data_IF_554667777722
#
_entry.id   IF_554667777722
#
_cell.length_a   1.000
_cell.length_b   1.000
_cell.length_c   1.000
_cell.angle_alpha   90.00
_cell.angle_beta   90.00
_cell.angle_gamma   90.00
#
_symmetry.space_group_name_H-M   'P 1'
#
loop_
_entity.id
_entity.type
_entity.pdbx_description
1 polymer ?
#
# COMPACT_ATOMS: atom_id res chain seq x y z
N UNK A 1 12.51 -4.27 11.86
CA UNK A 1 10.95 -4.09 11.27
C UNK A 1 10.79 -4.97 10.22
N UNK A 2 9.56 -6.14 9.98
CA UNK A 2 9.30 -7.00 9.39
C UNK A 2 9.18 -6.79 8.03
N UNK A 3 9.53 -6.32 7.07
CA UNK A 3 9.32 -6.08 5.79
C UNK A 3 7.94 -6.75 4.97
N UNK A 4 8.20 -8.54 5.30
CA UNK A 4 7.03 -8.88 4.23
C UNK A 4 5.60 -8.96 5.38
N UNK A 5 5.42 -8.48 6.53
CA UNK A 5 4.66 -8.14 7.23
C UNK A 5 4.08 -6.37 6.94
N UNK A 6 4.99 -5.71 7.16
CA UNK A 6 4.54 -4.62 6.53
C UNK A 6 4.43 -4.32 4.97
N UNK A 7 4.37 -5.13 4.06
CA UNK A 7 4.05 -4.78 2.89
C UNK A 7 2.98 -5.51 2.16
N UNK A 8 2.31 -4.93 1.87
CA UNK A 8 0.97 -5.60 0.77
C UNK A 8 1.07 -6.66 -0.19
N UNK A 9 0.05 -7.69 -0.32
CA UNK A 9 0.39 -8.66 -1.16
C UNK A 9 0.57 -7.89 -3.01
N UNK A 10 0.00 -6.67 -2.51
CA UNK A 10 0.21 -5.69 -3.95
C UNK A 10 1.15 -4.55 -4.10
N UNK A 11 2.19 -4.71 -3.18
CA UNK A 11 3.56 -4.03 -3.51
C UNK A 11 3.03 -2.71 -2.40
N UNK A 12 2.03 -3.09 -1.63
CA UNK A 12 2.28 -1.24 -0.77
C UNK A 12 2.88 -1.61 0.21
N UNK A 13 3.87 -0.45 0.49
CA UNK A 13 4.20 -0.31 1.72
C UNK A 13 4.25 0.27 3.12
N UNK A 14 4.04 -0.10 3.91
CA UNK A 14 2.83 0.64 5.05
C UNK A 14 3.75 1.38 6.10
N UNK A 15 5.18 1.04 5.56
CA UNK A 15 5.80 1.33 6.52
C UNK A 15 6.15 3.18 6.31
N UNK A 16 6.09 3.06 5.22
CA UNK A 16 6.02 5.00 4.75
C UNK A 16 4.30 5.08 4.28
N UNK A 17 3.50 4.75 4.83
CA UNK A 17 1.96 5.29 4.54
C UNK A 17 1.81 6.28 5.86
N UNK A 18 1.60 7.18 6.14
CA UNK A 18 0.77 8.37 6.96
C UNK A 18 -0.27 7.77 7.78
N UNK A 19 -1.34 7.27 7.03
CA UNK A 19 -2.25 6.98 8.47
C UNK A 19 -1.56 5.35 9.05
N UNK A 20 -0.59 4.70 8.67
CA UNK A 20 0.01 3.68 9.56
C UNK A 20 0.97 4.40 10.46
N UNK A 21 1.80 5.48 10.12
CA UNK A 21 2.21 6.46 11.22
C UNK A 21 1.74 7.10 11.98
N UNK A 22 0.65 7.32 11.78
CA UNK A 22 -0.34 8.08 12.76
C UNK A 22 -0.88 7.41 14.05
N UNK A 23 -0.87 6.32 14.04
CA UNK A 23 -0.39 4.91 15.40
C UNK A 23 0.06 6.01 16.27
N UNK A 24 0.77 6.17 15.98
CA UNK A 24 2.74 6.80 16.85
C UNK A 24 2.41 8.61 16.94
N UNK A 25 1.64 9.05 16.28
CA UNK A 25 1.61 10.98 15.85
C UNK A 25 0.35 11.39 15.83
N UNK A 26 0.08 11.52 16.78
CA UNK A 26 -1.35 12.27 17.35
C UNK A 26 -1.55 13.74 16.61
N UNK A 27 -0.69 14.13 16.59
CA UNK A 27 -0.30 15.62 15.43
C UNK A 27 -0.61 15.20 13.88
N UNK A 28 -0.39 13.85 13.47
CA UNK A 28 -0.19 13.39 12.02
C UNK A 28 -1.77 12.93 12.13
N UNK A 29 -2.25 11.92 13.14
CA UNK A 29 -3.52 11.62 13.13
C UNK A 29 -4.73 12.39 13.13
N UNK A 30 -4.37 13.55 13.35
CA UNK A 30 -5.50 14.50 13.61
C UNK A 30 -5.33 15.43 12.09
N UNK A 31 -4.30 15.82 11.35
CA UNK A 31 -4.21 16.04 10.46
C UNK A 31 -4.72 15.75 8.71
N UNK A 32 -4.75 14.03 9.41
CA UNK A 32 -5.20 13.21 8.23
C UNK A 32 -6.65 13.29 8.48
N UNK A 33 -7.51 12.74 9.64
CA UNK A 33 -8.49 13.30 10.13
C UNK A 33 -9.29 14.19 9.49
N UNK A 34 -8.83 15.38 9.89
CA UNK A 34 -9.47 16.82 9.13
C UNK A 34 -9.31 16.48 7.42
N UNK A 35 -8.60 16.24 7.41
CA UNK A 35 -8.09 16.38 5.57
C UNK A 35 -9.27 15.26 5.11
N UNK A 36 -9.34 14.28 5.29
CA UNK A 36 -10.36 13.30 4.45
C UNK A 36 -11.70 13.05 5.49
N UNK A 37 -11.94 13.94 6.65
CA UNK A 37 -13.25 14.12 7.10
C UNK A 37 -13.51 12.88 7.81
N UNK A 38 -12.46 12.30 8.27
CA UNK A 38 -13.16 11.41 9.35
C UNK A 38 -12.58 10.88 10.75
N UNK A 39 -13.35 10.56 11.75
CA UNK A 39 -12.89 10.64 13.03
C UNK A 39 -11.54 9.90 13.23
N UNK A 40 -11.19 10.47 14.19
CA UNK A 40 -9.50 10.43 14.32
C UNK A 40 -9.32 8.75 14.94
N UNK A 41 -10.49 8.38 15.23
CA UNK A 41 -10.06 6.73 15.74
C UNK A 41 -10.11 5.91 13.94
N UNK A 42 -10.71 6.31 13.09
CA UNK A 42 -10.48 5.80 11.56
C UNK A 42 -9.57 6.28 10.91
N UNK A 43 -8.78 7.48 11.52
CA UNK A 43 -7.25 7.81 10.70
C UNK A 43 -6.17 7.49 11.13
N UNK A 44 -6.40 5.99 11.63
CA UNK A 44 -5.52 4.98 12.15
C UNK A 44 -5.66 3.36 11.44
N UNK A 45 -4.36 3.15 11.22
CA UNK A 45 -4.42 1.76 10.53
C UNK A 45 -3.02 0.81 10.84
N UNK A 46 -3.31 -0.49 11.15
CA UNK A 46 -2.26 -1.62 11.77
C UNK A 46 -1.92 -2.10 10.30
N UNK A 47 -1.87 -1.40 9.17
CA UNK A 47 -1.10 -2.31 7.94
C UNK A 47 -1.94 -3.21 7.24
N UNK A 48 -2.20 -3.42 6.25
CA UNK A 48 -2.78 -4.12 5.39
C UNK A 48 -2.85 -5.55 5.97
N UNK A 49 -1.66 -6.36 5.91
CA UNK A 49 -2.07 -7.43 6.65
C UNK A 49 -2.76 -7.92 8.06
N UNK A 50 -2.16 -7.37 8.98
CA UNK A 50 -2.50 -6.91 9.88
C UNK A 50 -4.44 -6.28 9.95
N UNK A 51 -4.69 -5.92 9.17
CA UNK A 51 -6.29 -5.41 8.76
C UNK A 51 -6.81 -6.24 7.71
N UNK A 52 -5.80 -7.94 7.75
CA UNK A 52 -6.31 -8.56 7.04
C UNK A 52 -7.16 -8.20 5.54
N UNK A 53 -6.41 -7.47 4.79
CA UNK A 53 -6.95 -6.66 3.59
C UNK A 53 -8.21 -5.71 3.71
N UNK A 54 -8.80 -5.13 4.67
CA UNK A 54 -9.89 -4.51 5.21
C UNK A 54 -9.46 -3.16 5.78
N UNK A 55 -9.25 -2.09 4.93
CA UNK A 55 -8.74 -0.67 5.38
C UNK A 55 -9.08 0.37 5.91
N UNK A 56 -9.19 0.08 7.33
CA UNK A 56 -10.50 0.89 7.76
C UNK A 56 -10.36 2.17 7.77
N UNK A 57 -9.56 3.25 6.96
CA UNK A 57 -10.09 4.60 6.62
C UNK A 57 -10.32 5.28 5.24
N UNK A 58 -10.79 3.97 4.34
CA UNK A 58 -11.11 4.01 3.34
C UNK A 58 -12.89 2.98 3.75
N UNK A 59 -13.58 2.90 4.66
CA UNK A 59 -14.56 2.88 4.93
C UNK A 59 -14.85 1.22 4.26
N UNK A 60 -14.24 0.21 3.66
CA UNK A 60 -14.05 -1.05 3.35
C UNK A 60 -14.83 -1.98 4.48
N UNK A 61 -16.15 -2.93 3.70
CA UNK A 61 -17.09 -3.45 5.05
C UNK A 61 -16.57 -4.39 4.33
N UNK A 62 -15.53 -5.15 3.61
CA UNK A 62 -14.39 -6.32 3.15
C UNK A 62 -13.40 -5.93 2.68
N UNK A 63 -12.29 -7.42 2.75
CA UNK A 63 -11.27 -7.47 1.98
C UNK A 63 -11.20 -6.97 0.74
N UNK A 64 -10.32 -6.03 0.23
CA UNK A 64 -10.18 -5.83 -1.00
C UNK A 64 -9.66 -7.09 -2.14
N UNK A 65 -10.07 -7.45 -3.05
CA UNK A 65 -10.28 -8.18 -4.16
C UNK A 65 -8.56 -9.42 -4.56
N UNK A 66 -7.72 -7.70 -4.37
CA UNK A 66 -6.34 -8.63 -4.36
C UNK A 66 -6.04 -9.13 -3.20
N UNK A 67 -5.95 -8.98 -2.08
CA UNK A 67 -5.75 -9.74 -0.64
C UNK A 67 -6.55 -11.17 -0.63
N UNK A 68 -7.78 -11.14 -0.71
CA UNK A 68 -8.85 -12.10 -1.07
C UNK A 68 -7.76 -13.36 -2.19
N UNK A 69 -7.16 -12.68 -3.19
CA UNK A 69 -6.94 -13.71 -4.23
C UNK A 69 -5.49 -14.48 -3.75
N UNK A 70 -4.57 -13.34 -3.11
CA UNK A 70 -3.74 -13.48 -2.64
C UNK A 70 -3.57 -14.87 -1.57
N UNK A 71 -4.50 -14.79 -0.91
CA UNK A 71 -4.93 -15.05 0.10
C UNK A 71 -5.09 -16.95 0.14
N UNK A 72 -6.42 -16.94 -0.84
CA UNK A 72 -7.17 -18.21 -1.95
C UNK A 72 -5.62 -19.01 -2.70
N UNK A 73 -4.74 -18.02 -3.00
CA UNK A 73 -3.68 -18.96 -3.67
C UNK A 73 -1.94 -18.90 -2.99
N UNK A 74 -2.43 -18.94 -1.13
CA UNK A 74 -1.43 -19.10 -0.71
C UNK A 74 -0.06 -18.58 -1.03
N UNK A 75 0.35 -17.16 -1.60
CA UNK A 75 0.93 -16.61 -2.25
C UNK A 75 1.67 -15.38 -1.10
N UNK A 76 2.71 -14.64 -0.77
CA UNK A 76 2.83 -13.73 -0.41
C UNK A 76 2.70 -12.25 -0.69
N UNK A 77 2.97 -12.11 -2.47
CA UNK A 77 3.09 -11.21 -3.23
C UNK A 77 2.27 -11.21 -4.43
N UNK A 78 1.81 -10.66 -4.96
CA UNK A 78 1.39 -10.99 -7.01
C UNK A 78 2.30 -11.13 -7.46
N UNK A 79 3.25 -10.90 -7.39
CA UNK A 79 4.46 -11.42 -8.54
C UNK A 79 5.03 -12.59 -8.55
N UNK A 80 4.15 -13.43 -7.48
CA UNK A 80 5.00 -14.71 -7.16
C UNK A 80 3.88 -15.84 -7.86
N UNK A 81 2.72 -14.86 -8.58
CA UNK A 81 1.24 -15.57 -9.28
C UNK A 81 1.93 -15.53 -10.85
N UNK A 82 1.63 -16.54 -11.73
CA UNK A 82 1.93 -17.23 -12.62
C UNK A 82 0.78 -16.13 -13.91
N UNK A 83 0.24 -15.61 -13.21
CA UNK A 83 -0.84 -14.69 -14.33
C UNK A 83 0.11 -12.78 -13.85
N UNK A 84 1.12 -13.37 -13.09
CA UNK A 84 1.49 -11.45 -12.81
C UNK A 84 1.73 -10.57 -13.93
N UNK A 85 1.39 -10.08 -14.74
CA UNK A 85 0.40 -8.89 -13.67
C UNK A 85 -0.99 -9.46 -14.52
N UNK A 86 -1.87 -9.46 -13.42
CA UNK A 86 -3.55 -9.57 -13.92
C UNK A 86 -4.29 -8.42 -13.57
N UNK A 87 -5.38 -8.38 -14.33
CA UNK A 87 -6.49 -7.58 -13.88
C UNK A 87 -7.04 -7.19 -12.60
N UNK A 88 -6.35 -7.54 -11.44
CA UNK A 88 -6.65 -7.44 -10.06
C UNK A 88 -5.59 -5.94 -9.74
N UNK A 89 -4.99 -5.92 -10.60
CA UNK A 89 -3.81 -4.64 -10.80
C UNK A 89 -4.13 -3.85 -11.49
N UNK A 90 -5.55 -3.31 -12.20
CA UNK A 90 -5.24 -2.70 -12.62
C UNK A 90 -4.98 -1.12 -12.68
N UNK A 91 -4.85 -0.46 -13.47
CA UNK A 91 -4.77 1.27 -12.96
C UNK A 91 -6.06 1.66 -12.72
N UNK A 92 -6.58 2.04 -11.54
CA UNK A 92 -8.21 2.96 -11.96
C UNK A 92 -7.26 4.45 -12.02
N UNK A 93 -8.18 4.90 -12.43
CA UNK A 93 -8.24 6.81 -12.56
C UNK A 93 -9.26 6.81 -11.23
N UNK A 94 -9.95 5.86 -10.62
CA UNK A 94 -11.07 6.39 -9.64
C UNK A 94 -10.17 6.11 -8.43
N UNK A 95 -10.66 7.72 -7.89
CA UNK A 95 -9.40 7.57 -6.21
C UNK A 95 -8.00 7.78 -6.53
N UNK A 96 -7.36 7.97 -7.85
CA UNK A 96 -5.70 8.06 -8.24
C UNK A 96 -5.54 9.04 -7.53
N UNK A 97 -5.74 10.26 -6.96
CA UNK A 97 -5.58 11.43 -6.02
C UNK A 97 -5.02 10.80 -4.68
N UNK A 98 -5.61 9.78 -4.21
CA UNK A 98 -6.34 9.74 -2.96
C UNK A 98 -5.10 8.17 -2.87
N UNK A 99 -5.50 6.84 -3.53
CA UNK A 99 -4.79 6.07 -3.36
C UNK A 99 -3.68 5.81 -4.07
N UNK A 100 -2.47 5.22 -3.40
CA UNK A 100 -1.31 4.85 -4.92
C UNK A 100 -1.63 3.56 -5.86
N UNK A 101 -2.45 3.59 -6.03
CA UNK A 101 -2.96 2.32 -7.07
C UNK A 101 -1.68 1.88 -8.03
N UNK A 102 -1.37 3.14 -8.34
CA UNK A 102 -0.54 3.10 -9.45
C UNK A 102 1.28 2.82 -8.97
N UNK A 103 1.87 2.74 -7.99
CA UNK A 103 2.91 2.04 -7.31
C UNK A 103 3.14 0.98 -7.39
N UNK A 104 1.59 0.25 -7.08
CA UNK A 104 1.64 -1.30 -6.86
C UNK A 104 2.63 -2.34 -7.70
N UNK A 105 1.99 -2.03 -9.24
CA UNK A 105 2.64 -3.18 -10.17
C UNK A 105 4.30 -2.60 -10.49
N UNK A 106 4.65 -1.37 -9.83
CA UNK A 106 6.01 -1.33 -10.27
C UNK A 106 6.84 -1.33 -8.96
N UNK A 107 6.32 -0.84 -8.07
CA UNK A 107 6.99 -2.02 -6.56
C UNK A 107 7.11 -3.55 -6.43
N UNK A 108 5.87 -3.90 -7.35
CA UNK A 108 6.13 -5.82 -7.29
C UNK A 108 6.88 -6.16 -7.98
N UNK A 109 7.27 -5.16 -9.32
CA UNK A 109 8.28 -5.65 -10.14
C UNK A 109 9.91 -5.19 -9.92
N UNK A 110 10.07 -4.20 -8.50
CA UNK A 110 11.36 -3.89 -8.54
C UNK A 110 11.49 -5.17 -7.01
N UNK A 111 10.50 -5.35 -6.35
CA UNK A 111 10.47 -6.12 -5.30
C UNK A 111 10.72 -7.81 -6.05
N UNK A 112 10.71 -8.40 -6.81
CA UNK A 112 11.17 -9.69 -7.77
C UNK A 112 12.48 -9.28 -8.41
N UNK A 113 13.17 -8.40 -9.02
CA UNK A 113 14.04 -7.84 -9.31
C UNK A 113 14.97 -7.69 -8.31
N UNK A 114 14.88 -7.11 -7.22
CA UNK A 114 15.98 -6.88 -5.87
C UNK A 114 15.94 -7.85 -4.95
N UNK A 115 14.56 -8.43 -4.35
CA UNK A 115 14.26 -8.53 -3.53
C UNK A 115 13.60 -7.61 -2.87
N UNK A 116 13.25 -7.92 -1.27
CA UNK A 116 11.96 -7.37 -0.70
C UNK A 116 12.93 -6.39 0.42
N UNK A 117 13.50 -6.63 0.51
CA UNK A 117 14.51 -5.99 1.53
C UNK A 117 15.25 -4.59 1.02
N UNK A 118 16.29 -5.31 0.07
CA UNK A 118 17.44 -4.08 -0.88
C UNK A 118 15.62 -3.18 -1.28
N UNK A 119 14.71 -3.34 -2.18
CA UNK A 119 13.55 -2.56 -2.54
C UNK A 119 12.87 -2.10 -1.36
N UNK A 120 12.82 -2.12 0.14
CA UNK A 120 12.16 -1.95 1.32
C UNK A 120 13.33 -0.39 1.41
N UNK A 121 13.80 -0.41 1.84
CA UNK A 121 15.45 0.20 2.69
C UNK A 121 16.10 1.21 1.39
N UNK A 122 15.68 0.92 -0.14
CA UNK A 122 16.81 1.72 -0.67
C UNK A 122 15.41 2.25 -2.05
N UNK A 123 14.62 1.81 -2.21
CA UNK A 123 13.09 2.51 -3.24
C UNK A 123 12.15 2.39 -2.50
N UNK A 124 11.47 2.05 -1.61
CA UNK A 124 9.67 2.46 -1.07
C UNK A 124 9.56 3.25 -1.39
N UNK A 125 10.76 4.14 -0.37
CA UNK A 125 10.03 6.20 -0.67
C UNK A 125 10.66 6.81 -1.06
N UNK A 126 11.29 6.66 -1.99
CA UNK A 126 11.76 7.15 -3.29
C UNK A 126 11.23 7.14 -4.32
N UNK A 127 10.51 5.88 -4.29
CA UNK A 127 9.14 5.67 -5.59
C UNK A 127 8.31 6.53 -5.05
N UNK A 128 7.32 6.21 -4.13
CA UNK A 128 6.40 6.95 -3.48
C UNK A 128 6.75 8.54 -3.34
N UNK A 129 7.83 9.47 -2.90
CA UNK A 129 7.98 10.48 -3.16
C UNK A 129 8.56 11.09 -5.29
N UNK A 130 8.66 10.47 -5.59
CA UNK A 130 8.98 10.25 -6.93
C UNK A 130 7.26 10.54 -7.43
N UNK A 131 6.43 9.16 -7.34
CA UNK A 131 5.38 9.30 -7.74
C UNK A 131 4.36 10.83 -7.37
N UNK A 132 4.36 11.31 -6.05
CA UNK A 132 3.71 12.05 -5.92
C UNK A 132 4.09 13.61 -5.70
N UNK A 133 5.64 13.93 -5.98
CA UNK A 133 6.16 14.98 -5.89
C UNK A 133 7.09 15.63 -7.19
N UNK A 134 7.21 14.11 -8.34
CA UNK A 134 8.67 14.18 -8.81
C UNK A 134 7.17 15.30 -10.03
N UNK A 135 8.01 15.51 -11.10
CA UNK A 135 8.05 16.38 -12.49
C UNK A 135 8.44 15.29 -13.42
N UNK A 136 7.82 14.74 -14.70
CA UNK A 136 7.71 14.00 -15.72
C UNK A 136 8.98 15.02 -16.57
N UNK A 137 9.77 13.77 -17.15
CA UNK A 137 11.32 14.54 -17.84
C UNK A 137 11.28 14.05 -19.35
N UNK A 138 11.22 15.07 -19.87
CA UNK A 138 11.30 14.55 -21.08
C UNK A 138 12.57 14.13 -21.70
#
# INVERSE_FOLDING_TARGET
MDYRQMTAPCGLDCFNCPVYLAREDEGLRTKISQNMGIPAEQASCQGCRNEKGRIPFLNMTEPCSVYECTEKKGIDFCFQCSDFPCDHLHPYADKASLLPHNTKVFNLCLIKKMGLEAWAETKAKSVKSRYFKGEFKL
#
